data_IF_244886646694
#
_entry.id   IF_244886646694
#
_cell.length_a   1.000
_cell.length_b   1.000
_cell.length_c   1.000
_cell.angle_alpha   90.00
_cell.angle_beta   90.00
_cell.angle_gamma   90.00
#
_symmetry.space_group_name_H-M   'P 1'
#
loop_
_entity.id
_entity.type
_entity.pdbx_description
1 polymer ?
#
# COMPACT_ATOMS: atom_id res chain seq x y z
N UNK A 1 7.51 -0.77 -22.16
CA UNK A 1 8.88 -0.73 -21.44
C UNK A 1 8.86 -0.46 -20.48
N UNK A 2 9.24 -0.79 -19.07
CA UNK A 2 9.35 -0.52 -17.91
C UNK A 2 10.62 0.46 -17.66
N UNK A 3 10.54 1.39 -17.40
CA UNK A 3 11.79 2.36 -17.13
C UNK A 3 12.28 2.17 -15.85
N UNK A 4 14.09 2.44 -16.02
CA UNK A 4 14.25 2.39 -14.87
C UNK A 4 15.23 3.67 -14.58
N UNK A 5 14.96 4.19 -12.80
CA UNK A 5 14.42 3.50 -11.69
C UNK A 5 13.51 3.09 -11.55
N UNK A 6 12.69 2.34 -11.29
CA UNK A 6 11.15 2.23 -10.76
C UNK A 6 11.21 3.15 -9.57
N UNK A 7 9.94 4.06 -9.04
CA UNK A 7 9.22 5.27 -8.36
C UNK A 7 8.01 4.25 -7.69
N UNK A 8 7.80 4.03 -6.52
CA UNK A 8 6.88 3.80 -5.84
C UNK A 8 5.46 4.55 -5.74
N UNK A 9 4.85 4.70 -5.89
CA UNK A 9 2.99 5.11 -6.42
C UNK A 9 2.31 5.41 -4.91
N UNK A 10 2.15 4.54 -4.12
CA UNK A 10 1.50 4.91 -2.76
C UNK A 10 1.44 6.18 -2.14
N UNK A 11 2.36 7.01 -2.19
CA UNK A 11 2.09 8.47 -1.53
C UNK A 11 1.56 8.98 -2.45
N UNK A 12 0.37 9.74 -1.78
CA UNK A 12 -0.49 10.57 -3.15
C UNK A 12 0.37 12.18 -3.13
N UNK A 13 1.35 12.44 -1.94
CA UNK A 13 1.95 13.64 -2.14
C UNK A 13 2.99 13.71 -3.21
N UNK A 14 3.90 12.26 -2.77
CA UNK A 14 4.71 12.00 -3.93
C UNK A 14 3.79 12.18 -5.11
N UNK A 15 3.09 11.43 -5.93
CA UNK A 15 2.38 11.86 -6.76
C UNK A 15 2.47 13.17 -7.57
N UNK A 16 1.45 13.30 -6.39
CA UNK A 16 1.08 14.97 -6.84
C UNK A 16 2.25 16.41 -7.01
N UNK A 17 3.62 15.94 -6.38
CA UNK A 17 5.00 16.52 -6.34
C UNK A 17 5.90 16.02 -7.79
N UNK A 18 5.79 14.75 -8.31
CA UNK A 18 6.26 14.12 -9.65
C UNK A 18 5.46 14.96 -10.82
N UNK A 19 4.19 14.88 -10.55
CA UNK A 19 3.11 15.70 -11.53
C UNK A 19 3.19 16.89 -11.64
N UNK A 20 3.82 17.59 -10.57
CA UNK A 20 4.23 19.14 -10.99
C UNK A 20 5.68 19.83 -10.91
N UNK A 21 6.21 18.79 -10.63
CA UNK A 21 7.76 19.49 -11.04
C UNK A 21 8.80 18.04 -11.61
N UNK A 22 8.81 16.80 -12.12
CA UNK A 22 9.62 16.36 -12.79
C UNK A 22 8.13 15.30 -13.34
N UNK A 23 7.67 15.51 -14.61
CA UNK A 23 6.40 14.72 -15.72
C UNK A 23 7.37 14.33 -16.41
N UNK A 24 8.58 14.37 -16.80
CA UNK A 24 8.78 13.76 -17.82
C UNK A 24 9.65 12.38 -16.63
N UNK A 25 9.39 11.69 -15.61
CA UNK A 25 9.33 10.61 -14.73
C UNK A 25 8.17 9.84 -14.17
N UNK A 26 6.84 10.58 -15.15
CA UNK A 26 5.75 9.76 -14.63
C UNK A 26 5.77 8.40 -15.40
N UNK A 27 6.94 8.14 -16.21
CA UNK A 27 6.40 6.87 -17.11
C UNK A 27 7.46 5.76 -15.71
N UNK A 28 8.19 6.15 -15.22
CA UNK A 28 9.12 5.64 -13.92
C UNK A 28 8.34 5.21 -12.66
N UNK A 29 6.95 5.66 -12.48
CA UNK A 29 6.21 5.46 -11.67
C UNK A 29 5.81 3.67 -11.38
N UNK A 30 5.90 3.19 -10.86
CA UNK A 30 4.55 2.03 -10.31
C UNK A 30 3.23 2.30 -10.83
N UNK A 31 3.09 1.26 -11.91
CA UNK A 31 1.51 1.45 -12.21
C UNK A 31 0.68 1.31 -11.45
N UNK A 32 0.93 0.58 -9.95
CA UNK A 32 0.15 -0.02 -8.92
C UNK A 32 -0.85 0.91 -8.46
N UNK A 33 -1.69 1.00 -8.06
CA UNK A 33 -2.92 1.86 -7.12
C UNK A 33 -2.00 1.73 -5.81
N UNK A 34 -2.49 2.38 -4.63
CA UNK A 34 -2.32 2.30 -3.56
C UNK A 34 -3.00 1.71 -2.89
N UNK A 35 -2.49 1.00 -1.44
CA UNK A 35 -3.42 -0.05 -1.53
C UNK A 35 -4.77 0.47 -0.54
N UNK A 36 -5.32 1.70 -0.49
CA UNK A 36 -6.45 2.00 -0.22
C UNK A 36 -7.15 1.91 -1.24
N UNK A 37 -6.59 2.42 -2.58
CA UNK A 37 -7.29 2.42 -3.97
C UNK A 37 -7.45 0.88 -4.54
N UNK A 38 -6.54 0.02 -3.94
CA UNK A 38 -6.63 -1.45 -4.71
C UNK A 38 -7.56 -1.93 -3.82
N UNK A 39 -8.05 -1.60 -2.37
CA UNK A 39 -8.84 -2.40 -1.16
C UNK A 39 -10.27 -1.90 -1.54
N UNK A 40 -10.21 -0.98 -1.68
CA UNK A 40 -11.37 0.40 -2.37
C UNK A 40 -12.12 -0.80 -3.58
N UNK A 41 -11.37 -1.15 -4.64
CA UNK A 41 -11.67 -1.60 -6.11
C UNK A 41 -12.29 -2.95 -5.63
N UNK A 42 -11.44 -3.48 -4.64
CA UNK A 42 -11.83 -5.24 -4.47
C UNK A 42 -12.60 -5.15 -3.39
N UNK A 43 -13.24 -3.96 -2.80
CA UNK A 43 -14.46 -4.38 -1.66
C UNK A 43 -16.29 -3.98 -2.78
N UNK A 44 -15.55 -3.36 -3.64
CA UNK A 44 -17.10 -3.26 -4.67
C UNK A 44 -17.41 -4.15 -5.93
N UNK A 45 -16.18 -4.70 -6.04
CA UNK A 45 -15.79 -5.65 -7.03
C UNK A 45 -16.12 -7.04 -6.52
N UNK A 46 -15.16 -7.77 -5.92
CA UNK A 46 -14.65 -9.35 -5.10
C UNK A 46 -15.70 -9.19 -4.33
N UNK A 47 -15.73 -8.25 -3.44
CA UNK A 47 -16.39 -8.83 -2.15
C UNK A 47 -18.02 -8.34 -2.24
N UNK A 48 -18.35 -7.53 -3.16
CA UNK A 48 -19.60 -6.97 -3.77
C UNK A 48 -20.29 -8.51 -3.98
N UNK A 49 -19.55 -9.17 -4.75
CA UNK A 49 -19.61 -10.38 -5.55
C UNK A 49 -19.43 -11.93 -4.50
N UNK A 50 -18.90 -11.73 -3.96
CA UNK A 50 -18.50 -13.00 -2.74
C UNK A 50 -19.95 -12.90 -1.38
N UNK A 51 -20.22 -11.72 -1.16
CA UNK A 51 -21.66 -11.04 -0.11
C UNK A 51 -22.97 -11.33 -0.74
N UNK A 52 -22.90 -11.33 -2.44
CA UNK A 52 -23.97 -11.07 -2.83
C UNK A 52 -24.70 -9.92 -2.49
N UNK A 53 -24.28 -9.38 -3.12
CA UNK A 53 -24.62 -7.37 -2.42
C UNK A 53 -23.97 -6.59 -3.68
N UNK A 54 -25.22 -5.82 -4.17
CA UNK A 54 -25.65 -4.63 -5.52
C UNK A 54 -24.20 -3.51 -4.68
N UNK A 55 -22.88 -3.76 -5.56
CA UNK A 55 -21.96 -2.28 -5.39
C UNK A 55 -22.03 -1.31 -5.03
N UNK A 56 -23.45 -0.26 -5.73
CA UNK A 56 -24.06 0.50 -5.49
C UNK A 56 -24.81 1.05 -4.01
N UNK A 57 -25.14 0.22 -3.27
CA UNK A 57 -25.42 -0.25 -1.92
C UNK A 57 -23.94 -0.05 -1.28
N UNK A 58 -22.65 0.13 -1.20
CA UNK A 58 -21.63 -0.25 -0.59
C UNK A 58 -21.32 1.19 -0.45
N UNK A 59 -21.06 1.70 0.69
CA UNK A 59 -20.14 2.55 1.51
C UNK A 59 -18.67 2.48 1.93
N UNK A 60 -17.63 2.84 1.05
CA UNK A 60 -16.02 2.36 1.64
C UNK A 60 -15.67 3.80 1.61
N UNK A 61 -15.50 3.36 3.38
CA UNK A 61 -14.69 4.21 3.93
C UNK A 61 -13.41 4.07 4.42
N UNK A 62 -12.45 5.08 4.20
CA UNK A 62 -10.75 4.44 4.80
C UNK A 62 -10.22 5.48 6.08
N UNK A 63 -9.75 4.91 6.72
CA UNK A 63 -9.47 5.31 8.02
C UNK A 63 -7.43 5.65 7.84
N UNK A 64 -6.85 7.04 7.40
CA UNK A 64 -5.52 7.18 7.00
C UNK A 64 -5.38 8.09 7.99
N UNK A 65 -4.18 8.15 8.37
CA UNK A 65 -3.29 8.88 8.98
C UNK A 65 -2.36 10.29 8.15
N UNK A 66 -2.84 9.87 6.96
CA UNK A 66 -2.82 11.11 5.58
C UNK A 66 -3.55 12.20 5.04
N UNK A 67 -3.57 13.46 5.01
CA UNK A 67 -5.32 14.02 4.90
C UNK A 67 -4.66 13.85 2.63
N UNK A 68 -3.77 13.62 2.07
CA UNK A 68 -3.70 13.59 1.02
C UNK A 68 -4.15 12.46 0.21
N UNK A 69 -4.71 11.38 1.28
CA UNK A 69 -5.45 10.32 0.74
C UNK A 69 -6.77 10.73 0.29
N UNK A 70 -7.40 11.59 0.75
CA UNK A 70 -8.80 12.54 0.69
C UNK A 70 -8.55 12.62 -0.84
N UNK A 71 -7.63 13.62 -1.65
CA UNK A 71 -7.42 14.06 -2.78
C UNK A 71 -7.43 12.73 -3.85
N UNK A 72 -6.65 11.28 -2.94
CA UNK A 72 -6.31 10.30 -3.79
C UNK A 72 -7.64 9.64 -4.13
N UNK A 73 -8.55 9.70 -3.01
CA UNK A 73 -9.45 9.12 -3.06
C UNK A 73 -11.02 9.95 -4.41
N UNK A 74 -10.62 11.27 -4.63
CA UNK A 74 -11.22 12.36 -5.51
C UNK A 74 -10.71 12.05 -6.67
N UNK A 75 -9.69 11.17 -6.84
CA UNK A 75 -9.42 11.54 -8.49
C UNK A 75 -10.15 10.93 -9.50
N UNK A 76 -10.45 11.37 -10.73
CA UNK A 76 -11.54 11.27 -11.44
C UNK A 76 -10.95 10.20 -11.81
N UNK A 77 -10.19 9.22 -12.12
CA UNK A 77 -9.65 7.81 -12.65
C UNK A 77 -9.75 6.58 -11.84
N UNK A 78 -10.01 7.38 -10.17
CA UNK A 78 -10.16 6.49 -9.25
C UNK A 78 -11.22 5.89 -9.11
N UNK A 79 -11.58 4.53 -9.99
CA UNK A 79 -13.17 4.73 -10.10
C UNK A 79 -13.38 3.01 -11.33
N UNK A 80 -11.99 2.29 -10.58
CA UNK A 80 -12.08 0.84 -11.65
C UNK A 80 -13.01 -0.25 -11.20
N UNK A 81 -14.03 0.00 -9.93
CA UNK A 81 -14.58 -0.30 -9.78
C UNK A 81 -16.14 -0.22 -10.49
N UNK A 82 -16.08 1.11 -11.70
CA UNK A 82 -17.53 1.21 -11.79
C UNK A 82 -17.97 2.46 -10.55
N UNK A 83 -17.82 2.40 -9.89
CA UNK A 83 -18.02 3.29 -8.90
C UNK A 83 -16.80 3.79 -8.01
N UNK A 84 -16.98 5.38 -7.34
CA UNK A 84 -16.05 5.81 -6.58
C UNK A 84 -15.08 4.45 -5.65
N UNK A 85 -14.00 4.39 -5.78
CA UNK A 85 -13.40 3.15 -5.17
C UNK A 85 -13.36 2.91 -3.81
N UNK A 86 -12.78 4.56 -3.66
CA UNK A 86 -12.98 4.49 -2.02
C UNK A 86 -13.65 5.98 -1.85
N UNK A 87 -15.22 6.22 -1.20
CA UNK A 87 -16.25 7.03 -0.72
C UNK A 87 -15.94 7.88 0.05
N UNK A 88 -15.65 8.06 1.07
CA UNK A 88 -14.86 8.71 2.03
C UNK A 88 -13.60 8.10 2.96
N UNK A 89 -12.57 9.34 2.91
CA UNK A 89 -11.18 9.08 3.67
C UNK A 89 -11.52 10.17 5.31
N UNK A 90 -11.09 9.35 6.14
CA UNK A 90 -11.36 9.96 7.34
C UNK A 90 -9.99 9.63 8.00
N UNK A 91 -9.54 11.28 8.82
CA UNK A 91 -8.19 10.89 9.31
C UNK A 91 -8.14 10.44 10.69
N UNK A 92 -7.02 9.62 11.21
CA UNK A 92 -6.97 9.43 12.21
C UNK A 92 -7.65 10.25 13.48
N UNK A 93 -7.27 11.53 13.33
CA UNK A 93 -8.09 12.27 14.13
C UNK A 93 -9.84 12.43 13.81
N UNK A 94 -10.42 13.01 13.14
CA UNK A 94 -11.76 12.44 12.66
C UNK A 94 -12.20 11.93 13.13
N UNK A 95 -11.60 10.51 13.16
CA UNK A 95 -12.18 9.21 14.17
C UNK A 95 -12.09 8.90 15.12
N UNK A 96 -11.02 9.69 16.21
CA UNK A 96 -10.90 9.73 17.14
C UNK A 96 -12.11 10.84 18.38
N UNK A 97 -12.54 11.74 17.07
CA UNK A 97 -13.35 12.76 17.45
C UNK A 97 -14.66 12.18 17.36
N UNK A 98 -15.00 11.12 16.36
CA UNK A 98 -16.41 10.85 16.17
C UNK A 98 -16.97 9.35 17.29
N UNK A 99 -15.65 9.12 18.04
CA UNK A 99 -15.20 8.15 18.71
C UNK A 99 -15.85 8.58 20.72
N UNK A 100 -15.22 9.86 20.50
CA UNK A 100 -15.88 10.71 21.67
C UNK A 100 -16.78 11.09 21.67
N UNK A 101 -17.46 11.46 20.57
CA UNK A 101 -18.84 12.30 20.30
C UNK A 101 -20.00 11.07 20.72
N UNK A 102 -19.24 9.79 20.32
CA UNK A 102 -20.44 8.93 20.73
C UNK A 102 -20.82 8.68 21.90
N UNK A 103 -19.80 9.16 23.04
CA UNK A 103 -19.78 8.71 24.03
C UNK A 103 -18.76 7.23 24.47
N UNK A 104 -18.14 6.86 23.82
CA UNK A 104 -17.50 5.44 23.73
C UNK A 104 -16.38 5.98 24.56
N UNK A 105 -16.06 4.89 25.61
CA UNK A 105 -15.02 4.60 26.31
C UNK A 105 -14.04 3.86 25.44
N UNK A 106 -13.04 4.44 24.43
CA UNK A 106 -12.17 3.21 23.35
C UNK A 106 -11.54 2.54 24.79
N UNK A 107 -10.99 3.21 25.33
CA UNK A 107 -9.60 1.84 26.25
C UNK A 107 -10.57 0.49 26.71
N UNK A 108 -11.91 0.84 26.98
CA UNK A 108 -12.24 -0.76 27.93
C UNK A 108 -12.83 -1.06 26.89
N UNK A 109 -12.86 -1.11 25.47
CA UNK A 109 -13.41 -2.30 24.39
C UNK A 109 -12.73 -3.31 24.39
N UNK A 110 -13.14 -4.39 24.35
CA UNK A 110 -12.40 -5.66 24.61
C UNK A 110 -12.59 -5.94 22.48
N UNK A 111 -11.22 -6.42 22.63
CA UNK A 111 -10.65 -6.64 21.34
C UNK A 111 -11.81 -7.55 20.30
N UNK A 112 -12.02 -7.10 19.25
CA UNK A 112 -12.49 -8.17 18.57
C UNK A 112 -11.41 -8.83 17.02
N UNK A 113 -11.95 -9.42 16.13
CA UNK A 113 -11.46 -10.05 15.08
C UNK A 113 -11.94 -9.22 13.95
N UNK A 114 -10.98 -8.76 13.14
CA UNK A 114 -11.51 -8.19 11.52
C UNK A 114 -12.75 -8.97 10.93
N UNK A 115 -13.07 -8.73 9.97
CA UNK A 115 -14.15 -9.29 9.13
C UNK A 115 -13.38 -10.50 8.29
N UNK A 116 -13.91 -11.20 7.70
CA UNK A 116 -13.86 -12.36 6.99
C UNK A 116 -14.27 -11.64 5.81
N UNK A 117 -12.86 -12.84 4.95
CA UNK A 117 -12.76 -12.65 3.46
C UNK A 117 -11.17 -11.30 3.13
N UNK A 118 -11.55 -10.26 3.89
CA UNK A 118 -10.85 -9.04 3.52
C UNK A 118 -10.08 -8.25 4.48
N UNK A 119 -10.06 -8.47 5.76
CA UNK A 119 -9.53 -8.41 7.01
C UNK A 119 -8.19 -9.25 7.59
N UNK A 120 -8.07 -10.18 6.80
CA UNK A 120 -6.55 -10.96 6.98
C UNK A 120 -5.18 -9.68 6.82
N UNK A 121 -4.38 -9.72 7.36
CA UNK A 121 -2.93 -8.82 7.05
C UNK A 121 -1.80 -10.08 7.68
N UNK A 122 -0.92 -9.56 6.91
CA UNK A 122 0.71 -10.37 6.79
C UNK A 122 1.12 -9.44 7.61
N UNK A 123 2.61 -9.78 7.96
CA UNK A 123 3.18 -9.04 8.50
C UNK A 123 4.02 -7.65 7.68
N UNK A 124 3.79 -8.07 6.58
CA UNK A 124 4.53 -7.28 5.37
C UNK A 124 3.23 -5.65 5.39
N UNK A 125 2.02 -6.26 5.91
CA UNK A 125 1.26 -5.30 5.46
C UNK A 125 1.10 -4.09 7.01
N UNK A 126 1.50 -4.81 8.24
CA UNK A 126 1.61 -4.13 9.11
C UNK A 126 2.98 -2.84 9.19
N UNK A 127 4.06 -3.31 8.49
CA UNK A 127 5.05 -2.12 8.20
C UNK A 127 4.77 -1.10 7.12
N UNK A 128 3.91 -1.27 6.55
CA UNK A 128 3.37 -0.42 5.39
C UNK A 128 3.56 1.09 6.09
N UNK A 129 2.93 1.07 7.20
CA UNK A 129 2.95 2.75 8.23
C UNK A 129 4.19 2.93 8.26
N UNK A 130 5.12 2.18 8.45
CA UNK A 130 6.81 2.90 8.70
C UNK A 130 7.03 3.10 7.42
N UNK A 131 8.43 4.08 7.94
CA UNK A 131 9.46 4.33 5.83
C UNK A 131 9.79 3.55 5.55
N UNK A 132 9.85 2.99 4.23
CA UNK A 132 10.16 2.07 4.15
C UNK A 132 9.66 0.64 3.63
N UNK A 133 8.19 0.70 4.26
CA UNK A 133 7.51 -0.76 4.51
C UNK A 133 7.29 -1.26 2.91
N UNK A 134 6.67 -0.34 2.32
CA UNK A 134 6.06 -0.87 0.71
C UNK A 134 7.47 -1.65 -0.36
N UNK A 135 8.27 -0.87 0.12
CA UNK A 135 10.08 -0.81 -0.84
C UNK A 135 9.94 -2.10 0.28
N UNK A 136 10.57 -2.46 1.22
CA UNK A 136 10.62 -3.81 1.95
C UNK A 136 9.86 -4.99 1.49
N UNK A 137 8.52 -4.65 1.45
CA UNK A 137 7.54 -5.76 1.29
C UNK A 137 7.89 -6.20 -0.30
N UNK A 138 8.12 -4.93 -1.25
CA UNK A 138 8.29 -5.29 -2.57
C UNK A 138 9.41 -6.32 -3.20
N UNK A 139 10.50 -5.60 -2.57
CA UNK A 139 12.01 -6.18 -2.08
C UNK A 139 11.67 -7.61 -1.56
N UNK A 140 11.77 -7.95 -0.93
CA UNK A 140 11.23 -9.77 0.07
C UNK A 140 10.70 -10.22 -1.32
N UNK A 141 9.42 -9.80 -1.30
CA UNK A 141 8.94 -10.83 -2.91
C UNK A 141 9.19 -11.05 -3.41
N UNK A 142 10.31 -9.86 -4.16
CA UNK A 142 10.93 -10.00 -5.59
C UNK A 142 11.83 -10.81 -5.64
N UNK A 143 12.83 -10.48 -4.75
CA UNK A 143 13.97 -11.63 -4.71
C UNK A 143 13.80 -12.83 -4.21
N UNK A 144 12.92 -13.16 -3.49
CA UNK A 144 12.39 -14.73 -3.17
C UNK A 144 12.06 -15.19 -4.38
N UNK A 145 11.05 -14.10 -5.34
CA UNK A 145 10.88 -14.70 -7.33
C UNK A 145 11.72 -15.59 -7.45
N UNK A 146 12.77 -14.22 -7.81
CA UNK A 146 13.99 -14.42 -7.62
C UNK A 146 14.91 -15.61 -7.69
N UNK A 147 15.23 -15.63 -6.55
CA UNK A 147 16.48 -16.26 -6.03
C UNK A 147 15.61 -17.75 -5.35
N UNK A 148 14.55 -17.67 -5.58
CA UNK A 148 13.91 -19.07 -4.19
C UNK A 148 14.23 -18.98 -3.07
N UNK A 149 14.64 -17.83 -2.58
CA UNK A 149 14.94 -17.81 -1.04
C UNK A 149 14.82 -16.97 -0.47
N UNK A 150 14.71 -16.57 1.04
CA UNK A 150 14.31 -15.39 1.53
C UNK A 150 15.74 -14.51 1.38
N UNK A 151 15.32 -13.17 1.73
CA UNK A 151 16.26 -11.94 1.39
C UNK A 151 17.10 -12.43 2.62
N UNK A 152 18.60 -11.93 2.31
CA UNK A 152 20.07 -12.38 3.51
C UNK A 152 20.07 -11.47 4.46
N UNK A 153 18.64 -10.94 5.00
CA UNK A 153 18.80 -9.65 6.29
C UNK A 153 18.11 -10.93 7.68
N UNK A 154 18.72 -10.48 8.78
CA UNK A 154 18.59 -10.75 10.31
C UNK A 154 16.66 -10.10 10.32
N UNK A 155 15.98 -10.73 10.97
CA UNK A 155 14.96 -10.66 11.22
C UNK A 155 14.06 -10.22 9.74
N UNK A 156 14.70 -10.43 8.60
CA UNK A 156 14.20 -9.55 7.37
C UNK A 156 14.06 -8.33 7.37
N UNK A 157 14.89 -7.55 8.18
CA UNK A 157 14.95 -6.13 8.19
C UNK A 157 16.00 -5.67 7.32
N UNK A 158 15.63 -4.92 6.18
CA UNK A 158 16.34 -4.21 5.57
C UNK A 158 17.09 -3.01 5.94
N UNK A 159 17.86 -3.32 6.79
CA UNK A 159 18.33 -2.43 8.90
C UNK A 159 18.85 -0.74 7.81
N UNK A 160 19.47 -1.25 6.00
CA UNK A 160 19.73 0.53 5.26
C UNK A 160 18.60 1.42 5.44
N UNK A 161 17.06 0.88 5.29
CA UNK A 161 16.29 1.30 4.76
C UNK A 161 15.67 2.12 6.42
N UNK A 162 15.44 1.23 6.98
CA UNK A 162 14.86 2.10 8.48
C UNK A 162 15.71 3.21 9.12
N UNK A 163 15.02 3.98 9.86
CA UNK A 163 15.87 5.04 10.37
C UNK A 163 14.93 6.35 10.57
N UNK A 164 15.79 7.74 10.67
CA UNK A 164 15.09 9.00 10.90
C UNK A 164 15.99 9.93 9.69
N UNK A 165 17.08 9.24 9.20
CA UNK A 165 17.52 10.18 7.84
C UNK A 165 16.83 10.53 6.57
N UNK A 166 16.85 11.65 6.29
CA UNK A 166 16.43 12.13 5.21
C UNK A 166 16.21 11.49 3.67
N UNK A 167 17.29 10.92 3.44
CA UNK A 167 17.32 9.64 2.19
C UNK A 167 18.29 8.57 2.96
N UNK A 168 18.01 7.12 2.13
CA UNK A 168 18.00 6.38 2.73
C UNK A 168 18.57 5.13 1.71
N UNK A 169 19.90 4.40 1.36
CA UNK A 169 19.88 4.05 0.15
C UNK A 169 20.50 2.36 0.89
N UNK A 170 20.11 1.10 0.06
CA UNK A 170 20.83 0.12 0.55
C UNK A 170 21.16 -0.85 -0.94
N UNK A 171 21.88 -1.77 -1.30
CA UNK A 171 22.35 -2.31 -2.31
C UNK A 171 22.20 -3.91 -1.86
N UNK A 172 21.59 -4.41 -3.25
CA UNK A 172 21.48 -6.07 -2.49
C UNK A 172 21.67 -6.80 -3.84
N UNK A 173 22.93 -7.55 -3.78
CA UNK A 173 23.55 -8.23 -5.10
C UNK A 173 22.22 -9.43 -5.43
N UNK A 174 22.00 -9.84 -6.62
CA UNK A 174 21.68 -11.08 -6.75
C UNK A 174 22.21 -12.10 -7.15
N UNK A 175 22.36 -12.77 -6.47
CA UNK A 175 23.12 -14.46 -6.59
C UNK A 175 22.63 -15.66 -6.47
N UNK A 176 22.47 -16.60 -7.37
CA UNK A 176 21.78 -18.03 -7.56
C UNK A 176 20.37 -17.99 -7.70
N UNK A 177 20.06 -17.20 -8.67
CA UNK A 177 18.66 -16.70 -9.43
C UNK A 177 17.91 -18.10 -9.56
N UNK A 178 16.99 -18.46 -9.80
CA UNK A 178 16.03 -19.46 -10.59
C UNK A 178 15.99 -19.67 -11.80
N UNK A 179 16.13 -21.11 -12.91
CA UNK A 179 16.40 -20.73 -13.65
C UNK A 179 15.75 -19.90 -14.65
N UNK A 180 14.14 -19.71 -14.71
CA UNK A 180 13.46 -18.22 -14.99
C UNK A 180 14.30 -16.63 -15.10
N UNK A 181 15.10 -16.37 -13.85
CA UNK A 181 14.97 -15.24 -13.52
C UNK A 181 16.87 -15.36 -13.77
N UNK A 182 17.58 -16.20 -14.92
CA UNK A 182 19.10 -16.14 -14.58
C UNK A 182 19.67 -15.37 -14.90
N UNK A 183 18.86 -14.23 -16.14
CA UNK A 183 19.27 -12.82 -16.46
C UNK A 183 19.71 -11.77 -15.43
N UNK A 184 19.35 -11.88 -14.10
CA UNK A 184 19.76 -11.06 -13.25
C UNK A 184 20.62 -11.59 -12.36
N UNK A 185 21.72 -12.98 -12.64
CA UNK A 185 22.80 -13.07 -11.72
C UNK A 185 23.87 -12.16 -11.91
N UNK A 186 24.00 -12.01 -10.55
CA UNK A 186 25.12 -11.07 -10.23
C UNK A 186 24.66 -9.65 -10.11
N UNK A 187 23.73 -8.87 -11.02
CA UNK A 187 22.79 -7.70 -10.37
C UNK A 187 23.08 -6.97 -9.59
#
# INVERSE_FOLDING_TARGET
>A
EVQFPMFTSCSPGWIKFIEHKYPEFLPNLSTCKSPQQMFGALTKTFYAKKKNIDPSKIVSVSVMPCTAKKFEADRPEMRSSGFKDIDFVLTTRELAIMIKQAGLDFRSLEPMPYDSIMGESTGAAVIFGATGGVMEAALRTAYEIVTGREVPFSNLNITPVRGMDGVKEASIKIEGCAPDWKFLEGA
#
